data_IF_982248627973
#
_entry.id   IF_982248627973
#
_cell.length_a   1.000
_cell.length_b   1.000
_cell.length_c   1.000
_cell.angle_alpha   90.00
_cell.angle_beta   90.00
_cell.angle_gamma   90.00
#
_symmetry.space_group_name_H-M   'P 1'
#
loop_
_entity.id
_entity.type
_entity.pdbx_description
1 polymer ?
#
# COMPACT_ATOMS: atom_id res chain seq x y z
N UNK A 1 3.60 8.91 48.72
CA UNK A 1 2.32 8.95 48.08
C UNK A 1 2.98 9.76 46.70
N UNK A 2 2.93 8.77 45.29
CA UNK A 2 3.68 9.21 44.45
C UNK A 2 2.45 10.30 43.49
N UNK A 3 2.43 11.41 43.45
CA UNK A 3 1.61 12.07 42.56
C UNK A 3 1.80 11.91 41.20
N UNK A 4 0.65 11.86 40.17
CA UNK A 4 0.73 11.78 38.74
C UNK A 4 1.61 12.55 37.94
N UNK A 5 1.63 13.75 38.72
CA UNK A 5 2.75 15.07 38.20
C UNK A 5 4.42 14.05 38.02
N UNK A 6 4.95 13.29 38.92
CA UNK A 6 5.67 13.04 38.69
C UNK A 6 6.03 11.32 37.96
N UNK A 7 5.09 11.04 36.92
CA UNK A 7 5.35 10.03 36.81
C UNK A 7 5.92 10.04 35.41
N UNK A 8 5.78 10.87 35.15
CA UNK A 8 6.94 11.24 33.31
C UNK A 8 8.10 11.61 33.38
N UNK A 9 8.32 12.40 34.72
CA UNK A 9 9.71 13.18 34.76
C UNK A 9 10.45 11.76 34.58
N UNK A 10 10.85 11.05 34.97
CA UNK A 10 12.36 10.32 34.58
C UNK A 10 12.78 10.30 33.19
N UNK A 11 11.07 10.24 32.19
CA UNK A 11 11.38 9.90 30.87
C UNK A 11 11.33 11.09 29.83
N UNK A 12 10.75 12.69 30.19
CA UNK A 12 11.24 13.59 30.09
C UNK A 12 12.38 14.87 30.38
N UNK A 13 12.85 14.38 31.76
CA UNK A 13 13.80 14.93 32.24
C UNK A 13 14.95 15.22 31.51
N UNK A 14 14.93 13.97 30.71
CA UNK A 14 16.42 13.91 29.71
C UNK A 14 16.67 15.43 28.62
N UNK A 15 14.93 15.85 28.22
CA UNK A 15 15.15 16.36 27.27
C UNK A 15 14.06 17.86 27.46
N UNK A 16 13.91 17.97 28.71
CA UNK A 16 13.70 19.74 29.52
C UNK A 16 14.67 20.73 29.65
N UNK A 17 14.19 21.50 28.81
CA UNK A 17 15.19 22.55 28.55
C UNK A 17 14.83 23.32 30.17
N UNK A 18 16.89 23.41 30.81
CA UNK A 18 16.58 23.77 32.46
C UNK A 18 16.62 25.38 31.96
N UNK A 19 15.50 26.34 32.03
CA UNK A 19 15.46 27.21 32.53
C UNK A 19 15.85 28.20 33.76
N UNK A 20 15.82 27.38 34.37
CA UNK A 20 15.95 28.51 35.34
C UNK A 20 17.32 29.07 35.90
N UNK A 21 16.76 30.16 36.03
CA UNK A 21 18.33 31.48 35.96
C UNK A 21 18.60 31.62 34.85
N UNK A 22 17.48 31.56 33.66
CA UNK A 22 18.34 32.08 32.22
C UNK A 22 17.46 33.21 32.32
N UNK A 23 17.95 34.09 31.16
CA UNK A 23 17.16 35.04 30.93
C UNK A 23 15.69 35.45 30.34
N UNK A 24 15.52 34.12 29.68
CA UNK A 24 14.14 34.20 29.48
C UNK A 24 12.89 33.01 30.50
N UNK A 25 13.40 32.70 31.78
CA UNK A 25 12.50 32.97 33.04
C UNK A 25 12.80 34.18 34.04
N UNK A 26 14.05 35.09 34.01
CA UNK A 26 13.66 36.25 34.73
C UNK A 26 12.52 37.20 33.79
N UNK A 27 12.49 36.82 32.46
CA UNK A 27 11.55 37.79 31.78
C UNK A 27 10.42 37.25 31.39
N UNK A 28 9.61 36.47 31.60
CA UNK A 28 8.74 35.31 31.01
C UNK A 28 7.48 36.53 31.08
N UNK A 29 6.98 37.03 31.45
CA UNK A 29 6.30 38.48 31.09
C UNK A 29 6.08 39.06 30.05
N UNK A 30 7.22 39.41 30.34
CA UNK A 30 8.08 40.61 29.03
C UNK A 30 8.09 39.85 27.45
N UNK A 31 8.47 38.39 27.49
CA UNK A 31 7.96 37.71 26.24
C UNK A 31 6.64 37.25 25.54
N UNK A 32 6.28 36.97 27.27
CA UNK A 32 4.41 36.80 26.31
C UNK A 32 3.83 38.15 25.97
N UNK A 33 4.09 39.58 26.89
CA UNK A 33 3.86 40.48 25.82
C UNK A 33 4.16 40.77 24.60
N UNK A 34 5.36 40.89 24.29
CA UNK A 34 5.82 40.33 22.99
C UNK A 34 5.27 39.68 22.17
N UNK A 35 5.31 38.32 22.72
CA UNK A 35 4.54 37.56 21.96
C UNK A 35 3.03 37.42 21.55
N UNK A 36 2.02 38.15 22.62
CA UNK A 36 0.87 38.69 22.40
C UNK A 36 0.61 39.91 20.95
N UNK A 37 1.75 40.90 21.49
CA UNK A 37 1.58 42.59 20.80
C UNK A 37 1.91 41.72 19.39
N UNK A 38 2.61 40.68 18.95
CA UNK A 38 2.95 40.23 17.65
C UNK A 38 1.80 39.67 17.01
N UNK A 39 1.21 38.62 17.26
CA UNK A 39 -0.23 38.23 17.11
C UNK A 39 -1.06 39.32 17.15
N UNK A 40 -1.10 40.18 17.74
CA UNK A 40 -2.54 41.01 17.73
C UNK A 40 -2.44 41.96 16.40
N UNK A 41 -0.80 42.01 16.13
CA UNK A 41 -0.46 43.09 14.67
C UNK A 41 -0.60 41.92 14.08
N UNK A 42 -0.70 40.66 13.70
CA UNK A 42 -0.48 39.72 12.81
C UNK A 42 -2.23 39.96 12.55
N UNK A 43 -3.16 40.02 12.95
CA UNK A 43 -4.20 39.47 13.34
C UNK A 43 -4.82 40.95 12.55
N UNK A 44 -4.52 41.97 12.95
CA UNK A 44 -4.86 43.23 12.46
C UNK A 44 -4.62 43.32 11.28
N UNK A 45 -3.30 43.23 10.99
CA UNK A 45 -2.84 43.45 9.57
C UNK A 45 -3.24 42.30 8.32
N UNK A 46 -3.97 41.00 9.23
CA UNK A 46 -4.45 40.24 8.32
C UNK A 46 -6.25 40.97 7.85
N UNK A 47 -6.64 41.38 9.12
CA UNK A 47 -7.71 41.90 8.63
C UNK A 47 -7.69 43.24 8.12
N UNK A 48 -6.88 44.21 8.06
CA UNK A 48 -6.54 45.36 6.80
C UNK A 48 -6.54 44.76 5.83
N UNK A 49 -5.76 43.66 5.30
CA UNK A 49 -5.05 43.59 3.68
C UNK A 49 -6.48 42.86 3.52
N UNK A 50 -7.15 41.43 4.03
CA UNK A 50 -8.39 40.85 3.49
C UNK A 50 -9.84 40.91 3.45
N UNK A 51 -9.96 41.71 4.77
CA UNK A 51 -11.11 42.46 4.82
C UNK A 51 -11.69 43.69 4.57
N UNK A 52 -10.78 44.59 4.84
CA UNK A 52 -10.97 46.20 4.66
C UNK A 52 -10.04 46.40 3.49
N UNK A 53 -9.62 45.27 2.77
CA UNK A 53 -9.00 45.83 1.30
C UNK A 53 -8.34 47.13 1.70
N UNK A 54 -7.47 47.16 2.60
CA UNK A 54 -7.18 48.93 2.49
C UNK A 54 -5.28 48.90 2.10
N UNK A 55 -4.82 47.36 1.73
CA UNK A 55 -3.59 46.97 1.57
C UNK A 55 -3.80 45.80 0.33
N UNK A 56 -2.97 46.26 -0.77
CA UNK A 56 -2.86 45.32 -1.40
C UNK A 56 -2.26 44.00 -0.92
N UNK A 57 -2.43 42.59 -0.65
CA UNK A 57 -2.08 41.64 -0.44
C UNK A 57 -0.60 41.34 -1.34
N UNK A 58 0.16 41.30 -0.55
CA UNK A 58 1.69 40.78 -1.39
C UNK A 58 2.16 39.54 -0.94
N UNK A 59 1.40 38.06 -1.96
CA UNK A 59 2.19 37.08 -1.73
C UNK A 59 2.80 36.58 -2.71
N UNK A 60 4.31 35.99 -2.41
CA UNK A 60 4.77 35.07 -3.48
C UNK A 60 4.16 34.34 -4.17
N UNK A 61 4.77 34.00 -5.03
CA UNK A 61 3.91 33.14 -5.78
C UNK A 61 4.86 31.58 -5.16
N UNK A 62 5.88 31.57 -4.61
CA UNK A 62 6.07 30.19 -3.81
C UNK A 62 5.23 29.83 -2.84
N UNK A 63 4.64 31.18 -1.71
CA UNK A 63 3.78 30.61 -0.32
C UNK A 63 2.37 30.39 -1.25
N UNK A 64 2.25 31.13 -2.51
CA UNK A 64 0.93 30.61 -3.09
C UNK A 64 0.54 29.29 -3.47
N UNK A 65 1.77 28.30 -3.70
CA UNK A 65 1.60 27.50 -4.38
C UNK A 65 2.39 26.07 -2.87
N UNK A 66 2.49 26.74 -2.30
CA UNK A 66 2.89 25.66 -0.93
C UNK A 66 4.58 25.17 -1.19
N UNK A 67 5.05 26.04 -1.05
CA UNK A 67 6.40 25.58 -1.74
C UNK A 67 6.68 24.29 -3.00
N UNK A 68 5.50 24.35 -3.57
CA UNK A 68 5.01 23.20 -4.52
C UNK A 68 5.15 22.19 -4.25
N UNK A 69 5.15 21.79 -2.87
CA UNK A 69 5.14 20.34 -2.21
C UNK A 69 4.04 19.71 -2.60
N UNK A 70 2.75 19.96 -2.49
CA UNK A 70 1.90 19.51 -3.43
C UNK A 70 1.73 19.35 -4.67
N UNK A 71 2.03 20.07 -5.71
CA UNK A 71 1.95 19.82 -7.14
C UNK A 71 2.98 18.57 -6.56
N UNK A 72 4.42 18.29 -6.55
CA UNK A 72 5.51 17.67 -6.92
C UNK A 72 4.95 16.27 -6.11
N UNK A 73 4.02 16.26 -5.08
CA UNK A 73 3.37 14.56 -4.20
C UNK A 73 2.41 14.45 -5.66
N UNK A 74 1.71 15.15 -5.86
CA UNK A 74 0.43 15.17 -7.07
C UNK A 74 1.32 15.02 -8.11
N UNK A 75 2.23 15.27 -8.58
CA UNK A 75 2.50 14.81 -9.84
C UNK A 75 3.09 13.64 -9.84
N UNK A 76 3.82 13.04 -8.71
CA UNK A 76 4.46 11.89 -9.03
C UNK A 76 3.77 10.76 -8.60
N UNK A 77 2.33 10.80 -7.21
CA UNK A 77 1.35 10.36 -7.27
C UNK A 77 0.74 9.76 -8.61
N UNK A 78 0.04 10.92 -9.54
CA UNK A 78 -0.94 11.08 -10.85
C UNK A 78 -0.15 10.57 -11.82
N UNK A 79 1.50 10.41 -11.96
CA UNK A 79 2.48 10.14 -13.38
C UNK A 79 2.66 8.35 -13.09
N UNK A 80 4.26 8.53 -12.50
CA UNK A 80 4.91 7.73 -12.40
C UNK A 80 3.82 6.53 -11.21
N UNK A 81 3.44 7.06 -10.27
CA UNK A 81 2.62 6.12 -9.67
C UNK A 81 1.65 5.33 -10.28
N UNK A 82 0.08 6.32 -10.76
CA UNK A 82 -0.31 5.46 -11.14
C UNK A 82 0.18 4.12 -12.51
N UNK A 83 1.07 4.98 -13.11
CA UNK A 83 1.67 3.64 -14.40
C UNK A 83 2.32 2.89 -13.63
N UNK A 84 2.50 2.68 -12.77
CA UNK A 84 3.53 1.12 -12.22
C UNK A 84 1.84 0.54 -11.47
N UNK A 85 1.07 1.33 -11.02
CA UNK A 85 -0.12 0.34 -10.74
C UNK A 85 -1.03 -0.41 -11.95
N UNK A 86 -0.86 0.61 -13.00
CA UNK A 86 -1.72 0.15 -14.11
C UNK A 86 -0.97 -0.65 -14.73
N UNK A 87 0.14 -1.11 -14.81
CA UNK A 87 1.12 -2.26 -15.03
C UNK A 87 1.42 -3.40 -14.23
N UNK A 88 0.84 -3.61 -13.19
CA UNK A 88 0.77 -4.12 -12.91
C UNK A 88 -0.72 -5.24 -12.94
N UNK A 89 -1.52 -4.40 -13.08
CA UNK A 89 -2.94 -4.47 -12.85
C UNK A 89 -2.85 -5.64 -14.33
N UNK A 90 -2.46 -4.81 -15.24
CA UNK A 90 -2.15 -5.20 -16.74
C UNK A 90 -1.69 -6.61 -17.06
N UNK A 91 -0.45 -6.69 -16.09
CA UNK A 91 0.09 -8.09 -15.99
C UNK A 91 -0.54 -9.15 -15.51
N UNK A 92 -1.05 -9.48 -14.24
CA UNK A 92 -2.33 -9.68 -13.42
C UNK A 92 -3.86 -10.35 -15.02
N UNK A 93 -3.82 -9.52 -15.41
CA UNK A 93 -5.33 -9.53 -16.46
C UNK A 93 -4.86 -10.31 -17.54
N UNK A 94 -3.52 -10.22 -17.82
CA UNK A 94 -3.22 -10.37 -19.44
C UNK A 94 -2.60 -12.30 -19.30
N UNK A 95 -1.70 -12.29 -17.62
CA UNK A 95 -0.86 -13.02 -18.08
C UNK A 95 -1.42 -14.02 -17.07
N UNK A 96 -1.70 -13.35 -16.02
CA UNK A 96 -2.12 -14.64 -14.51
C UNK A 96 -3.58 -15.27 -15.37
N UNK A 97 -4.56 -14.61 -15.66
CA UNK A 97 -5.78 -14.84 -16.10
C UNK A 97 -5.34 -15.88 -17.11
N UNK A 98 -4.86 -15.25 -18.23
CA UNK A 98 -4.45 -16.28 -19.69
C UNK A 98 -3.82 -17.63 -19.57
N UNK A 99 -3.12 -17.63 -18.28
CA UNK A 99 -2.59 -18.72 -17.81
C UNK A 99 -3.54 -19.64 -17.52
N UNK A 100 -4.39 -19.36 -16.73
CA UNK A 100 -5.09 -19.90 -15.61
C UNK A 100 -6.65 -20.44 -16.71
N UNK A 101 -6.97 -19.35 -17.64
CA UNK A 101 -7.74 -19.71 -18.69
C UNK A 101 -7.45 -20.63 -19.54
N UNK A 102 -5.98 -20.58 -20.07
CA UNK A 102 -5.21 -21.40 -20.76
C UNK A 102 -5.24 -23.28 -20.48
N UNK A 103 -4.69 -23.53 -19.16
CA UNK A 103 -4.65 -24.86 -17.97
C UNK A 103 -6.19 -24.63 -18.00
N UNK A 104 -7.40 -24.04 -18.01
CA UNK A 104 -8.41 -24.59 -17.93
C UNK A 104 -8.90 -24.94 -19.64
N UNK A 105 -8.78 -24.46 -20.00
CA UNK A 105 -8.76 -25.01 -21.87
C UNK A 105 -8.46 -26.42 -21.94
N UNK A 106 -7.17 -26.37 -22.13
CA UNK A 106 -6.72 -27.70 -22.17
C UNK A 106 -6.82 -28.99 -21.46
N UNK A 107 -6.76 -28.18 -19.87
CA UNK A 107 -7.78 -29.80 -19.35
C UNK A 107 -9.40 -29.94 -20.20
N UNK A 108 -10.20 -28.89 -20.35
CA UNK A 108 -11.23 -29.55 -20.99
C UNK A 108 -11.21 -30.08 -22.32
N UNK A 109 -10.54 -29.38 -23.11
CA UNK A 109 -10.17 -30.48 -24.37
C UNK A 109 -9.81 -31.72 -24.04
N UNK A 110 -8.45 -31.98 -23.44
CA UNK A 110 -8.43 -33.28 -23.32
C UNK A 110 -9.31 -34.21 -22.51
N UNK A 111 -10.34 -33.49 -21.47
CA UNK A 111 -11.33 -34.26 -21.12
C UNK A 111 -12.20 -34.70 -22.37
N UNK A 112 -12.69 -33.83 -23.16
CA UNK A 112 -13.53 -33.87 -24.15
C UNK A 112 -13.28 -35.39 -24.97
N UNK A 113 -11.67 -34.99 -25.33
CA UNK A 113 -11.28 -35.90 -26.51
C UNK A 113 -11.12 -37.42 -25.66
N UNK A 114 -10.56 -37.75 -24.43
CA UNK A 114 -10.77 -38.49 -23.40
C UNK A 114 -12.16 -39.31 -23.13
N UNK A 115 -13.04 -38.19 -23.12
CA UNK A 115 -14.98 -38.56 -23.18
C UNK A 115 -15.60 -39.42 -24.61
N UNK A 116 -14.70 -39.22 -25.61
CA UNK A 116 -15.03 -39.98 -26.53
C UNK A 116 -15.40 -41.25 -26.89
N UNK A 117 -14.00 -41.61 -26.09
CA UNK A 117 -13.72 -43.32 -25.28
C UNK A 117 -14.74 -44.26 -25.00
N UNK A 118 -15.35 -43.35 -24.05
CA UNK A 118 -16.93 -43.89 -23.53
C UNK A 118 -17.83 -43.94 -24.30
N UNK A 119 -17.72 -45.30 -25.11
CA UNK A 119 -18.82 -45.06 -26.15
C UNK A 119 -20.28 -45.46 -25.77
N UNK A 120 -20.13 -46.18 -24.09
CA UNK A 120 -21.20 -47.19 -23.60
C UNK A 120 -21.09 -48.66 -24.34
N UNK A 121 -21.14 -49.03 -25.06
CA UNK A 121 -20.73 -50.32 -24.94
C UNK A 121 -19.71 -51.26 -24.19
N UNK A 122 -20.77 -52.49 -23.00
CA UNK A 122 -20.01 -52.85 -22.36
C UNK A 122 -18.78 -53.88 -23.15
N UNK A 123 -19.32 -54.21 -24.15
CA UNK A 123 -17.80 -55.48 -25.02
C UNK A 123 -16.65 -54.65 -24.80
N UNK A 124 -16.68 -53.39 -24.77
CA UNK A 124 -15.52 -52.04 -25.50
C UNK A 124 -14.94 -52.09 -24.12
N UNK A 125 -15.57 -51.62 -23.09
CA UNK A 125 -15.13 -51.95 -21.37
C UNK A 125 -14.19 -52.97 -21.30
N UNK A 126 -14.70 -54.59 -21.60
CA UNK A 126 -14.78 -55.32 -21.19
C UNK A 126 -13.13 -55.71 -22.39
N UNK A 127 -12.58 -55.26 -23.11
CA UNK A 127 -11.52 -55.27 -24.33
C UNK A 127 -10.23 -54.43 -23.05
N UNK A 128 -11.15 -53.04 -22.89
CA UNK A 128 -10.11 -52.48 -22.08
C UNK A 128 -9.62 -53.20 -21.00
N UNK A 129 -10.17 -53.71 -19.77
CA UNK A 129 -9.87 -54.03 -18.80
C UNK A 129 -9.10 -55.05 -18.78
N UNK A 130 -9.65 -56.08 -19.73
CA UNK A 130 -8.21 -57.33 -20.32
C UNK A 130 -7.21 -56.80 -20.66
N UNK A 131 -6.86 -55.58 -21.54
CA UNK A 131 -5.38 -54.81 -21.59
C UNK A 131 -4.63 -54.48 -20.50
N UNK A 132 -5.56 -53.95 -19.71
CA UNK A 132 -5.00 -53.22 -18.23
C UNK A 132 -4.38 -54.16 -17.55
N UNK A 133 -5.21 -55.48 -17.45
CA UNK A 133 -4.57 -56.56 -16.30
C UNK A 133 -3.96 -57.30 -17.26
N UNK A 134 -3.54 -57.66 -18.46
CA UNK A 134 -2.37 -57.97 -19.02
C UNK A 134 -1.17 -56.81 -18.45
N UNK A 135 -1.20 -55.83 -18.96
CA UNK A 135 -0.51 -54.97 -18.63
C UNK A 135 -0.08 -54.75 -17.17
N UNK A 136 -0.72 -54.42 -16.17
CA UNK A 136 -0.45 -54.36 -14.80
C UNK A 136 0.61 -55.58 -14.55
N UNK A 137 0.09 -56.89 -14.64
CA UNK A 137 0.43 -58.09 -14.59
C UNK A 137 1.85 -58.48 -15.25
N UNK A 138 2.51 -57.91 -16.06
CA UNK A 138 3.56 -57.56 -17.03
C UNK A 138 4.43 -56.40 -16.13
N UNK A 139 3.69 -55.62 -15.61
CA UNK A 139 4.33 -54.39 -15.02
C UNK A 139 5.02 -54.75 -13.54
N UNK A 140 4.22 -55.80 -12.91
CA UNK A 140 4.18 -56.83 -11.73
C UNK A 140 5.35 -57.52 -12.12
N UNK A 141 5.44 -58.30 -13.16
CA UNK A 141 6.71 -58.97 -13.31
C UNK A 141 7.72 -58.71 -13.56
N UNK A 142 7.99 -58.01 -14.52
CA UNK A 142 9.19 -56.87 -14.87
C UNK A 142 9.37 -56.58 -13.78
N UNK A 143 9.00 -55.65 -13.15
CA UNK A 143 9.28 -54.74 -11.90
C UNK A 143 9.48 -55.38 -10.56
N UNK A 144 8.30 -56.04 -10.31
CA UNK A 144 8.92 -57.00 -8.67
C UNK A 144 9.59 -58.38 -9.37
N UNK A 145 9.94 -58.56 -10.02
CA UNK A 145 9.88 -59.87 -10.73
C UNK A 145 11.69 -60.23 -11.26
N UNK A 146 12.36 -59.38 -11.31
CA UNK A 146 13.51 -59.41 -12.15
C UNK A 146 14.44 -58.00 -11.26
N UNK A 147 13.64 -56.94 -10.00
CA UNK A 147 14.63 -56.39 -9.42
C UNK A 147 14.44 -57.21 -8.09
#
# INVERSE_FOLDING_TARGET
EHRLEDWLHPDVAFGEADLAGTWADDHVMLLVIIAISAALIGILLGWLIYQRKRIKAWEPTLFANAWYYDRAVSWFMGNPGRKSFEAVATFDSKVVDGAVNGVGVAVRETATEVSKGQTGYVRQYAGVIGIAAVLLLGWFVVIRGIL
#
